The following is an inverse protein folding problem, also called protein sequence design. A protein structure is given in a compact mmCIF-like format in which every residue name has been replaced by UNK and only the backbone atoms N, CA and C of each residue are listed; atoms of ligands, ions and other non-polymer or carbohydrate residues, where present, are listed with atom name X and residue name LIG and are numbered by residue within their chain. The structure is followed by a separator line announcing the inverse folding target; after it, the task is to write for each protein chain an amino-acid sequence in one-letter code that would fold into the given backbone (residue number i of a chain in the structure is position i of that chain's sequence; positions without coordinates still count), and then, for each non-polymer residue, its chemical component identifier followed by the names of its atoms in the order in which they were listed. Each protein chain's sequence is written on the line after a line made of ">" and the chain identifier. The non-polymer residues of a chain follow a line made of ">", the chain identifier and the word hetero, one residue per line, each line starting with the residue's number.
data_IF_053784550561
#
_entry.id   IF_053784550561
#
_cell.length_a   1.000
_cell.length_b   1.000
_cell.length_c   1.000
_cell.angle_alpha   90.00
_cell.angle_beta   90.00
_cell.angle_gamma   90.00
#
_symmetry.space_group_name_H-M   'P 1'
#
loop_
_entity.id
_entity.type
_entity.pdbx_description
1 polymer ?
#
# COMPACT_ATOMS: atom_id res chain seq x y z
N UNK A 1 9.65 6.61 -16.07
CA UNK A 1 9.47 5.44 -14.49
C UNK A 1 9.42 3.47 -15.79
N UNK A 2 10.13 2.53 -15.23
CA UNK A 2 10.04 1.72 -16.02
C UNK A 2 8.48 0.76 -15.37
N UNK A 3 7.65 0.88 -16.10
CA UNK A 3 6.56 -0.63 -16.00
C UNK A 3 6.40 -2.09 -16.12
N UNK A 4 5.98 -2.38 -15.75
CA UNK A 4 5.70 -3.96 -15.92
C UNK A 4 5.35 -4.00 -17.32
N UNK A 5 5.82 -5.25 -18.24
CA UNK A 5 5.27 -5.55 -19.78
C UNK A 5 5.44 -6.98 -19.98
N UNK A 6 4.78 -7.53 -20.77
CA UNK A 6 4.41 -8.97 -20.91
C UNK A 6 3.65 -9.83 -19.59
N UNK A 7 4.34 -11.19 -19.72
CA UNK A 7 3.72 -12.12 -18.74
C UNK A 7 3.67 -11.46 -17.55
N UNK A 8 4.29 -10.89 -16.44
CA UNK A 8 4.33 -10.38 -15.71
C UNK A 8 3.51 -9.21 -15.33
N UNK A 9 3.10 -8.18 -16.09
CA UNK A 9 1.92 -7.39 -15.98
C UNK A 9 0.32 -8.10 -16.08
N UNK A 10 0.09 -7.78 -14.70
CA UNK A 10 -1.42 -8.15 -14.21
C UNK A 10 -2.72 -6.66 -14.91
N UNK A 11 -1.99 -6.20 -15.33
CA UNK A 11 -3.77 -4.91 -16.03
C UNK A 11 -3.43 -3.58 -15.19
N UNK A 12 -2.73 -3.68 -14.11
CA UNK A 12 -2.50 -2.36 -13.23
C UNK A 12 -1.59 -1.56 -13.94
N UNK A 13 -1.84 0.21 -14.13
CA UNK A 13 -1.15 0.76 -15.21
C UNK A 13 -0.08 1.49 -14.52
N UNK A 14 0.07 1.19 -12.99
CA UNK A 14 1.13 1.90 -12.27
C UNK A 14 2.03 0.59 -11.72
N UNK A 15 1.81 -0.95 -12.52
CA UNK A 15 2.46 -1.50 -11.64
C UNK A 15 4.00 -1.39 -12.12
N UNK A 16 5.13 -2.15 -11.05
CA UNK A 16 6.53 -2.27 -11.17
C UNK A 16 6.66 -3.33 -11.57
N UNK A 17 7.97 -3.47 -12.60
CA UNK A 17 8.59 -4.37 -12.50
C UNK A 17 9.38 -5.43 -11.30
N UNK A 18 8.96 -6.43 -11.05
CA UNK A 18 9.15 -7.07 -10.18
C UNK A 18 11.07 -7.47 -9.84
N UNK A 19 11.87 -7.42 -10.83
CA UNK A 19 13.56 -7.39 -11.07
C UNK A 19 14.15 -6.22 -10.35
N UNK A 20 13.07 -4.74 -10.44
CA UNK A 20 13.21 -3.39 -9.51
C UNK A 20 13.44 -3.65 -8.28
N UNK A 21 12.41 -4.02 -7.66
CA UNK A 21 11.36 -4.20 -6.87
C UNK A 21 12.67 -5.25 -5.70
N UNK A 22 12.66 -6.05 -6.71
CA UNK A 22 14.01 -7.26 -5.87
C UNK A 22 15.40 -6.52 -5.45
N UNK A 23 15.87 -5.82 -6.42
CA UNK A 23 17.29 -4.80 -6.10
C UNK A 23 16.67 -3.98 -5.10
N UNK A 24 15.86 -3.19 -4.71
CA UNK A 24 15.83 -2.43 -3.46
C UNK A 24 15.80 -3.16 -2.58
N UNK A 25 14.64 -4.21 -2.67
CA UNK A 25 14.22 -5.44 -0.93
C UNK A 25 15.84 -6.10 -0.59
N UNK A 26 16.25 -6.37 -1.53
CA UNK A 26 17.70 -7.24 -1.15
C UNK A 26 18.90 -6.05 -0.24
N UNK A 27 18.81 -4.79 -1.05
CA UNK A 27 20.04 -3.77 -0.37
C UNK A 27 19.45 -3.29 0.46
N UNK A 28 17.63 -3.48 0.94
CA UNK A 28 17.84 -2.36 2.38
C UNK A 28 16.87 -3.57 3.03
N UNK A 29 17.22 -4.70 3.22
CA UNK A 29 16.66 -5.61 4.41
C UNK A 29 16.95 -7.47 3.94
N UNK A 30 17.07 -7.78 5.02
CA UNK A 30 17.56 -8.96 5.31
C UNK A 30 16.71 -10.44 5.15
N UNK A 31 16.74 -11.20 4.89
CA UNK A 31 15.57 -12.69 5.27
C UNK A 31 14.76 -12.29 6.66
N UNK A 32 13.53 -12.74 6.78
CA UNK A 32 12.86 -12.45 7.84
C UNK A 32 12.77 -11.04 8.41
N UNK A 33 13.21 -9.91 7.60
CA UNK A 33 12.80 -8.47 7.88
C UNK A 33 10.97 -8.19 7.41
N UNK A 34 10.50 -6.98 7.94
CA UNK A 34 9.80 -6.68 7.61
C UNK A 34 9.60 -5.57 6.54
N UNK A 35 8.87 -5.89 5.69
CA UNK A 35 8.99 -4.67 4.36
C UNK A 35 7.29 -4.11 3.96
N UNK A 36 7.37 -2.99 4.24
CA UNK A 36 5.89 -1.96 4.12
C UNK A 36 5.75 -1.44 3.70
N UNK A 37 4.91 -1.36 2.60
CA UNK A 37 3.59 -0.47 1.49
C UNK A 37 2.96 -0.42 1.61
N UNK A 38 2.69 0.61 1.75
CA UNK A 38 1.38 1.59 2.42
C UNK A 38 0.06 1.61 1.05
N UNK A 39 0.77 1.59 -0.38
CA UNK A 39 -0.33 1.80 -1.53
C UNK A 39 0.44 0.56 -2.03
N UNK A 40 0.17 -0.86 -1.86
CA UNK A 40 0.74 -1.92 -2.42
C UNK A 40 0.26 -2.27 -3.81
N UNK A 41 -1.19 -1.54 -4.32
CA UNK A 41 -1.24 -1.54 -5.98
C UNK A 41 -1.77 -3.02 -6.28
N UNK A 42 -0.89 -3.71 -6.98
CA UNK A 42 -1.01 -4.83 -7.96
C UNK A 42 -0.02 -5.74 -7.11
N UNK A 43 0.40 -5.27 -5.96
CA UNK A 43 1.06 -6.06 -4.90
C UNK A 43 2.90 -6.41 -5.24
N UNK A 44 3.57 -6.10 -6.76
CA UNK A 44 4.53 -6.22 -6.56
C UNK A 44 5.57 -6.21 -5.40
N UNK A 45 5.67 -5.27 -4.77
CA UNK A 45 6.21 -4.95 -3.35
C UNK A 45 5.99 -6.14 -2.75
N UNK A 46 4.85 -7.27 -2.08
CA UNK A 46 4.94 -8.15 -1.11
C UNK A 46 5.06 -9.37 -1.96
N UNK A 47 4.83 -9.59 -3.30
CA UNK A 47 4.96 -11.03 -4.09
C UNK A 47 6.84 -10.53 -4.20
N UNK A 48 7.39 -9.73 -3.69
CA UNK A 48 8.80 -9.64 -4.63
C UNK A 48 9.01 -10.10 -2.84
N UNK A 49 8.74 -9.80 -1.69
CA UNK A 49 9.24 -9.86 -0.47
C UNK A 49 9.19 -11.12 0.07
N UNK A 50 7.84 -12.15 -0.44
CA UNK A 50 7.51 -13.18 -0.39
C UNK A 50 7.88 -14.12 -1.13
N UNK A 51 8.72 -13.80 -2.23
CA UNK A 51 10.11 -14.55 -3.20
C UNK A 51 11.38 -14.73 -2.35
N UNK A 52 11.35 -13.45 -1.51
CA UNK A 52 12.73 -13.23 -0.79
C UNK A 52 12.60 -13.61 0.54
N UNK A 53 11.67 -14.24 0.87
CA UNK A 53 11.39 -15.03 2.26
C UNK A 53 11.72 -13.46 3.33
N UNK A 54 11.45 -12.26 2.61
CA UNK A 54 10.70 -11.84 4.15
C UNK A 54 9.48 -11.71 4.31
N UNK A 55 9.08 -11.21 5.52
CA UNK A 55 7.54 -10.73 6.18
C UNK A 55 7.07 -9.31 5.51
N UNK A 56 5.95 -9.27 5.13
CA UNK A 56 5.36 -7.92 4.65
C UNK A 56 3.97 -7.41 5.36
N UNK A 57 3.54 -6.35 4.85
CA UNK A 57 2.30 -5.24 5.56
C UNK A 57 2.52 -4.65 4.56
N UNK A 58 1.21 -4.99 3.30
CA UNK A 58 0.70 -3.65 2.80
C UNK A 58 -0.96 -3.58 3.10
N UNK A 59 -1.10 -2.12 2.52
CA UNK A 59 -2.10 -1.26 2.76
C UNK A 59 -2.19 -0.97 1.16
N UNK A 60 -4.18 -1.08 0.41
CA UNK A 60 -4.51 0.01 -0.17
C UNK A 60 -5.95 0.41 -0.07
N UNK A 61 -6.47 1.65 -0.29
CA UNK A 61 -7.84 2.00 -0.46
C UNK A 61 -8.53 1.27 -1.23
N UNK A 62 -8.11 0.67 -2.50
CA UNK A 62 -8.70 0.24 -3.92
C UNK A 62 -8.92 -0.99 -3.47
N UNK A 63 -10.23 -1.42 -3.29
CA UNK A 63 -10.49 -2.87 -3.14
C UNK A 63 -10.20 -3.95 -4.58
N UNK A 64 -10.06 -3.46 -5.47
CA UNK A 64 -9.57 -4.04 -6.88
C UNK A 64 -8.09 -4.78 -6.75
N UNK A 65 -7.39 -3.48 -6.07
CA UNK A 65 -5.70 -3.45 -5.93
C UNK A 65 -5.59 -4.78 -5.29
N UNK A 66 -6.36 -4.58 -3.58
CA UNK A 66 -6.30 -5.84 -2.82
C UNK A 66 -6.66 -7.01 -3.16
N UNK A 67 -7.70 -7.09 -4.16
CA UNK A 67 -8.11 -8.17 -4.39
C UNK A 67 -6.69 -8.93 -5.81
N UNK A 68 -6.79 -7.96 -6.69
CA UNK A 68 -5.26 -8.69 -7.51
C UNK A 68 -4.15 -8.81 -6.46
N UNK A 69 -3.84 -8.44 -5.69
CA UNK A 69 -2.54 -8.56 -4.73
C UNK A 69 -2.87 -9.78 -4.12
N UNK A 70 -3.94 -10.21 -3.42
CA UNK A 70 -4.46 -11.49 -3.14
C UNK A 70 -4.37 -12.72 -4.03
N UNK A 71 -4.50 -12.32 -5.00
CA UNK A 71 -4.65 -13.34 -6.09
C UNK A 71 -3.59 -13.67 -6.91
N UNK A 72 -2.28 -12.54 -6.79
CA UNK A 72 -0.96 -13.31 -7.24
C UNK A 72 -0.34 -13.33 -5.66
N UNK A 73 -0.43 -13.06 -4.71
CA UNK A 73 -0.09 -13.79 -3.57
C UNK A 73 -0.30 -15.72 -3.47
N UNK A 74 -1.40 -15.38 -3.59
CA UNK A 74 -1.88 -17.27 -3.89
C UNK A 74 -1.04 -17.72 -4.32
N UNK A 75 -0.66 -17.06 -5.84
CA UNK A 75 0.51 -17.96 -7.01
C UNK A 75 1.56 -18.13 -6.27
N UNK A 76 1.90 -17.04 -6.47
CA UNK A 76 3.13 -17.39 -5.35
C UNK A 76 3.39 -18.44 -4.43
N UNK A 77 2.85 -18.19 -3.32
CA UNK A 77 2.42 -19.35 -2.36
C UNK A 77 2.66 -20.59 -2.64
N UNK A 78 1.48 -21.15 -3.77
CA UNK A 78 1.79 -22.18 -4.78
C UNK A 78 2.71 -23.06 -5.08
N UNK A 79 3.29 -21.82 -5.91
CA UNK A 79 4.53 -22.30 -6.73
C UNK A 79 5.39 -22.14 -5.58
N UNK A 80 5.82 -21.77 -4.51
CA UNK A 80 6.70 -21.91 -3.07
C UNK A 80 6.17 -23.39 -2.94
N UNK A 81 5.38 -24.03 -2.78
CA UNK A 81 5.04 -25.35 -2.11
C UNK A 81 5.12 -26.28 -3.22
N UNK A 82 4.80 -26.14 -4.39
CA UNK A 82 5.52 -26.62 -5.46
C UNK A 82 7.15 -27.14 -5.69
N UNK A 83 7.77 -26.07 -5.37
CA UNK A 83 8.57 -26.56 -5.67
C UNK A 83 9.78 -26.48 -4.44
N UNK A 84 9.06 -27.21 -2.91
CA UNK A 84 9.46 -27.61 -1.62
C UNK A 84 10.34 -26.53 -1.07
N UNK A 85 9.98 -25.46 -1.15
CA UNK A 85 10.18 -24.53 -0.31
C UNK A 85 9.89 -24.54 1.41
N UNK A 86 10.55 -25.16 1.94
CA UNK A 86 10.60 -25.52 3.28
C UNK A 86 10.03 -24.20 4.47
N UNK A 87 10.62 -22.80 3.87
CA UNK A 87 10.01 -21.88 4.63
C UNK A 87 9.09 -20.71 3.77
N UNK A 88 8.11 -20.57 3.82
CA UNK A 88 6.88 -19.47 3.43
C UNK A 88 5.54 -19.08 3.99
N UNK A 89 5.39 -18.06 3.87
CA UNK A 89 4.14 -16.87 4.65
C UNK A 89 3.05 -17.22 3.94
N UNK A 90 1.92 -17.76 4.96
CA UNK A 90 0.97 -17.35 4.74
C UNK A 90 0.77 -15.51 4.90
N UNK A 91 -0.88 -15.23 4.80
CA UNK A 91 -0.91 -13.90 4.75
C UNK A 91 -2.60 -14.22 5.40
N UNK A 92 -2.97 -12.77 5.63
CA UNK A 92 -3.97 -12.76 6.33
C UNK A 92 -4.75 -11.33 5.40
N UNK A 93 -6.10 -10.96 5.46
CA UNK A 93 -6.29 -9.90 5.05
C UNK A 93 -7.87 -9.29 5.54
N UNK A 94 -7.31 -8.15 6.06
CA UNK A 94 -8.00 -7.64 6.78
C UNK A 94 -9.11 -6.19 6.25
N UNK A 95 -9.90 -5.84 6.26
CA UNK A 95 -10.65 -4.90 5.90
C UNK A 95 -11.47 -4.26 7.27
N UNK A 96 -11.21 -2.63 6.57
CA UNK A 96 -10.98 -1.61 8.55
C UNK A 96 -12.84 -1.12 7.38
N UNK A 97 -13.81 -1.30 8.56
CA UNK A 97 -15.24 -1.27 7.96
C UNK A 97 -15.92 0.22 8.82
N UNK A 98 -14.78 0.72 9.39
CA UNK A 98 -15.30 2.00 10.16
C UNK A 98 -14.37 3.08 10.01
N UNK A 99 -14.16 3.45 8.74
CA UNK A 99 -13.86 4.43 8.51
C UNK A 99 -14.82 5.84 7.95
N UNK A 100 -15.23 6.38 8.43
CA UNK A 100 -15.89 7.86 9.01
C UNK A 100 -15.23 8.50 8.17
N UNK A 101 -14.97 8.85 6.75
CA UNK A 101 -14.52 9.84 6.54
C UNK A 101 -14.75 10.97 6.96
N UNK A 102 -15.75 11.63 7.62
CA UNK A 102 -16.86 12.94 7.84
C UNK A 102 -15.77 13.24 9.03
N UNK A 103 -15.81 12.40 9.89
CA UNK A 103 -14.98 12.16 11.29
C UNK A 103 -13.58 12.57 10.99
N UNK A 104 -12.83 12.01 10.46
CA UNK A 104 -11.41 11.89 9.95
C UNK A 104 -11.20 13.33 9.15
N UNK A 105 -12.33 14.06 8.54
CA UNK A 105 -12.19 15.23 7.97
C UNK A 105 -12.34 16.24 9.28
N UNK A 106 -13.35 15.89 9.94
CA UNK A 106 -13.71 17.09 11.05
C UNK A 106 -12.10 16.68 11.73
N UNK A 107 -11.31 16.18 12.49
CA UNK A 107 -10.19 15.74 13.16
C UNK A 107 -9.25 16.27 12.27
N UNK A 108 -8.89 16.20 11.00
CA UNK A 108 -8.00 16.97 10.67
C UNK A 108 -7.89 18.39 10.50
N UNK A 109 -9.58 18.92 10.09
CA UNK A 109 -9.83 20.45 10.35
C UNK A 109 -9.34 20.94 11.31
N UNK A 110 -10.11 20.33 12.36
CA UNK A 110 -9.52 20.20 14.11
C UNK A 110 -7.90 20.20 14.48
N UNK A 111 -7.18 20.40 13.95
CA UNK A 111 -5.76 19.58 13.93
C UNK A 111 -5.00 20.88 13.60
N UNK A 112 -5.50 21.10 11.95
CA UNK A 112 -5.37 22.30 11.08
C UNK A 112 -5.37 23.65 11.51
N UNK A 113 -6.71 23.82 11.97
CA UNK A 113 -6.95 24.87 13.12
C UNK A 113 -6.35 25.39 14.50
N UNK A 114 -6.19 24.10 15.59
CA UNK A 114 -5.32 24.71 16.30
C UNK A 114 -3.67 24.65 16.26
N UNK A 115 -2.88 24.32 15.11
CA UNK A 115 -1.42 24.17 14.71
C UNK A 115 -1.04 25.23 13.91
N UNK A 116 -2.21 25.32 12.64
CA UNK A 116 -1.82 26.15 12.10
C UNK A 116 -2.50 27.65 11.89
N UNK A 117 -3.05 27.88 12.78
CA UNK A 117 -4.21 29.06 13.07
C UNK A 117 -5.27 29.52 12.00
N UNK A 118 -5.87 28.72 11.52
CA UNK A 118 -6.71 28.71 10.59
C UNK A 118 -8.06 29.59 11.09
N UNK A 119 -8.76 30.20 10.47
CA UNK A 119 -10.32 30.62 10.76
C UNK A 119 -11.18 30.16 10.02
N UNK A 120 -11.67 29.24 10.87
CA UNK A 120 -12.97 28.57 9.95
C UNK A 120 -14.63 29.76 9.45
N UNK A 121 -14.22 29.80 8.26
CA UNK A 121 -15.01 30.87 7.70
C UNK A 121 -16.09 29.92 7.06
N UNK A 122 -17.32 30.00 7.37
CA UNK A 122 -18.76 29.37 7.41
C UNK A 122 -19.23 29.68 5.33
N UNK A 123 -18.71 30.55 5.08
CA UNK A 123 -19.15 30.97 3.41
C UNK A 123 -18.78 30.58 2.32
N UNK A 124 -18.15 29.48 1.86
CA UNK A 124 -17.36 29.43 0.89
C UNK A 124 -17.38 27.79 0.50
N UNK A 125 -17.80 26.86 -0.27
CA UNK A 125 -17.60 25.65 -0.83
C UNK A 125 -17.00 24.96 -0.58
N UNK A 126 -15.42 25.47 -0.68
CA UNK A 126 -14.48 24.97 -1.42
C UNK A 126 -13.03 25.06 -0.11
N UNK A 127 -13.40 26.15 0.71
CA UNK A 127 -12.34 26.35 1.31
C UNK A 127 -13.18 26.32 3.38
N UNK A 128 -12.20 25.19 3.84
CA UNK A 128 -12.49 25.16 5.22
C UNK A 128 -12.09 26.43 6.31
N UNK A 129 -11.21 27.06 5.76
CA UNK A 129 -10.76 28.14 6.37
C UNK A 129 -9.63 29.03 5.72
N UNK A 130 -9.44 30.29 6.40
CA UNK A 130 -8.59 31.32 5.67
C UNK A 130 -7.47 31.81 6.97
N UNK A 131 -6.13 31.06 6.58
CA UNK A 131 -5.38 31.97 7.46
C UNK A 131 -4.80 33.28 7.93
N UNK A 132 -4.75 33.31 9.57
CA UNK A 132 -4.63 34.97 9.79
C UNK A 132 -3.90 35.31 9.24
N UNK A 133 -3.73 36.41 8.37
CA UNK A 133 -2.20 37.24 8.04
C UNK A 133 -2.37 38.63 9.17
N UNK A 134 -1.42 38.53 10.13
CA UNK A 134 -1.15 39.63 10.93
C UNK A 134 -0.06 40.37 10.27
#
# INVERSE_FOLDING_TARGET
>A
MATAHGEEYLGFATQKKEALLEIFIKASSNPDDLVLDCFIGSGTTAAVAQKLGRRWIGCDINKGAIQLTSKRLQKVILEQIKNNKTKYHTFAYYKVNNYDLKLLQTEAIELAVQHIGIQRTRTDRFFDGTIRQE
#
